data_IF_125492492296
#
_entry.id   IF_125492492296
#
_cell.length_a   1.000
_cell.length_b   1.000
_cell.length_c   1.000
_cell.angle_alpha   90.00
_cell.angle_beta   90.00
_cell.angle_gamma   90.00
#
_symmetry.space_group_name_H-M   'P 1'
#
loop_
_entity.id
_entity.type
_entity.pdbx_description
1 polymer ?
#
# COMPACT_ATOMS: atom_id res chain seq x y z
N UNK A 1 10.36 11.70 4.78
CA UNK A 1 9.61 10.64 3.96
C UNK A 1 8.88 11.51 2.49
N UNK A 2 8.98 10.42 1.26
CA UNK A 2 8.24 10.84 0.35
C UNK A 2 7.49 10.14 0.33
N UNK A 3 6.35 10.32 -0.64
CA UNK A 3 4.71 9.63 -1.07
C UNK A 3 5.22 8.10 -1.90
N UNK A 4 6.52 8.38 -2.21
CA UNK A 4 6.97 6.85 -3.67
C UNK A 4 7.41 6.12 -2.75
N UNK A 5 7.88 6.66 -1.42
CA UNK A 5 8.35 5.87 -0.46
C UNK A 5 6.72 4.39 -0.04
N UNK A 6 6.11 5.37 0.45
CA UNK A 6 4.67 4.89 1.02
C UNK A 6 4.16 3.49 0.15
N UNK A 7 4.18 3.99 -1.31
CA UNK A 7 3.82 3.02 -2.54
C UNK A 7 4.66 2.00 -2.40
N UNK A 8 6.18 1.89 -2.21
CA UNK A 8 6.67 0.55 -2.10
C UNK A 8 6.76 0.13 -0.97
N UNK A 9 6.09 1.21 0.23
CA UNK A 9 5.96 0.17 1.40
C UNK A 9 4.27 -1.00 1.57
N UNK A 10 3.67 0.13 0.69
CA UNK A 10 1.88 -0.84 0.26
C UNK A 10 2.58 -2.02 -0.80
N UNK A 11 3.61 -1.97 -1.46
CA UNK A 11 4.06 -3.29 -2.26
C UNK A 11 4.30 -4.23 -0.97
N UNK A 12 5.45 -3.70 -0.03
CA UNK A 12 5.93 -4.60 0.53
C UNK A 12 4.92 -5.32 1.75
N UNK A 13 3.90 -4.60 2.43
CA UNK A 13 2.73 -5.05 2.86
C UNK A 13 1.83 -6.21 2.54
N UNK A 14 1.68 -5.95 0.72
CA UNK A 14 0.98 -6.38 -0.03
C UNK A 14 1.66 -8.08 -0.05
N UNK A 15 2.85 -8.15 -0.55
CA UNK A 15 3.95 -9.34 -0.39
C UNK A 15 4.11 -10.09 1.35
N UNK A 16 3.95 -9.71 1.91
CA UNK A 16 4.54 -9.94 3.55
C UNK A 16 2.65 -9.96 4.24
N UNK A 17 2.17 -9.49 3.74
CA UNK A 17 0.46 -9.73 4.54
C UNK A 17 0.17 -10.99 4.23
N UNK A 18 0.13 -11.53 3.60
CA UNK A 18 -0.71 -12.93 3.58
C UNK A 18 0.30 -13.94 4.69
N UNK A 19 1.51 -13.83 5.16
CA UNK A 19 2.08 -13.97 6.50
C UNK A 19 1.49 -13.47 7.78
N UNK A 20 0.91 -12.29 7.73
CA UNK A 20 0.26 -11.95 8.53
C UNK A 20 -1.23 -12.69 8.82
N UNK A 21 -2.25 -12.69 7.80
CA UNK A 21 -3.01 -13.68 7.76
C UNK A 21 -2.57 -14.64 7.93
N UNK A 22 -2.26 -15.75 7.86
CA UNK A 22 -1.81 -16.93 8.66
C UNK A 22 -1.45 -17.44 10.02
N UNK A 23 -0.84 -16.30 10.33
CA UNK A 23 -0.10 -16.26 11.75
C UNK A 23 -1.63 -15.80 12.66
N UNK A 24 -2.22 -16.36 13.35
CA UNK A 24 -3.54 -15.65 14.07
C UNK A 24 -3.09 -15.23 15.33
N UNK A 25 -2.62 -14.18 15.04
CA UNK A 25 -1.25 -13.03 16.47
C UNK A 25 -1.94 -11.63 15.92
N UNK A 26 -2.64 -11.18 17.31
CA UNK A 26 -2.96 -9.63 17.18
C UNK A 26 -2.10 -9.05 16.72
N UNK A 27 -3.03 -7.39 16.10
CA UNK A 27 -1.20 -6.35 15.42
C UNK A 27 -1.39 -6.10 17.46
N UNK A 28 0.08 -5.61 17.81
CA UNK A 28 0.10 -4.74 18.98
C UNK A 28 -0.92 -3.47 19.07
N UNK A 29 -1.93 -3.09 19.90
CA UNK A 29 -2.82 -2.35 20.43
C UNK A 29 -1.92 -1.13 20.35
N UNK A 30 -0.45 -0.65 20.60
CA UNK A 30 0.48 0.42 20.50
C UNK A 30 0.38 0.61 18.70
N UNK A 31 0.98 -0.48 18.31
CA UNK A 31 1.19 0.08 16.71
C UNK A 31 -0.30 0.74 15.82
N UNK A 32 -1.31 0.21 16.11
CA UNK A 32 -2.82 0.50 15.75
C UNK A 32 -3.16 1.80 16.36
N UNK A 33 -2.59 2.17 18.13
CA UNK A 33 -2.74 3.72 18.59
C UNK A 33 -1.56 4.61 17.70
N UNK A 34 -0.72 4.01 17.41
CA UNK A 34 -0.19 4.77 16.59
C UNK A 34 -0.13 5.41 15.05
N UNK A 35 -0.61 4.04 14.18
CA UNK A 35 -1.52 4.49 13.42
C UNK A 35 -2.52 5.24 13.16
N UNK A 36 -3.28 5.28 14.03
CA UNK A 36 -4.74 6.02 14.08
C UNK A 36 -4.11 7.65 14.36
N UNK A 37 -2.80 7.87 15.37
CA UNK A 37 -2.31 9.36 15.64
C UNK A 37 -1.93 9.59 14.72
N UNK A 38 -1.07 9.01 13.82
CA UNK A 38 0.20 9.75 12.89
C UNK A 38 -1.41 9.97 11.60
N UNK A 39 -1.88 9.23 11.14
CA UNK A 39 -3.10 9.09 10.28
C UNK A 39 -3.82 10.47 10.28
N UNK A 40 -4.77 10.72 11.53
CA UNK A 40 -5.19 11.83 11.89
C UNK A 40 -4.34 13.43 11.91
N UNK A 41 -3.32 12.93 11.93
CA UNK A 41 -2.23 14.21 12.14
C UNK A 41 -2.33 15.18 10.46
N UNK A 42 -1.89 13.73 9.57
CA UNK A 42 -2.04 14.36 8.26
C UNK A 42 -3.05 14.22 7.45
N UNK A 43 -4.20 13.54 7.60
CA UNK A 43 -5.52 14.14 7.66
C UNK A 43 -5.92 15.54 7.81
N UNK A 44 -5.76 15.76 9.23
CA UNK A 44 -5.63 17.58 9.22
C UNK A 44 -5.22 18.30 8.61
N UNK A 45 -3.64 17.71 8.43
CA UNK A 45 -3.02 18.68 7.43
C UNK A 45 -3.39 19.07 5.91
N UNK A 46 -4.08 17.91 5.41
CA UNK A 46 -4.86 17.65 4.19
C UNK A 46 -6.19 18.45 4.76
N UNK A 47 -6.59 18.28 5.21
CA UNK A 47 -8.20 19.32 5.43
C UNK A 47 -7.85 20.80 5.95
N UNK A 48 -7.33 21.18 6.31
CA UNK A 48 -6.24 22.65 6.30
C UNK A 48 -6.08 23.15 4.89
N UNK A 49 -5.58 22.30 3.85
CA UNK A 49 -4.48 22.58 2.81
C UNK A 49 -6.60 23.09 1.51
N UNK A 50 -7.23 21.91 2.00
CA UNK A 50 -9.17 21.33 1.13
C UNK A 50 -9.52 22.92 1.70
N UNK A 51 -9.74 23.19 3.27
CA UNK A 51 -10.27 24.43 3.85
C UNK A 51 -9.96 26.00 3.21
N UNK A 52 -8.52 25.90 2.79
CA UNK A 52 -7.81 27.19 2.02
C UNK A 52 -7.99 27.44 0.35
N UNK A 53 -8.29 26.23 0.05
CA UNK A 53 -8.39 25.88 -1.25
C UNK A 53 -10.49 26.53 -1.40
N UNK A 54 -10.95 26.13 -0.07
CA UNK A 54 -12.67 26.59 -0.49
C UNK A 54 -12.84 28.58 -0.02
N UNK A 55 -11.47 28.68 0.79
CA UNK A 55 -11.37 29.96 1.31
C UNK A 55 -10.90 30.94 -0.38
N UNK A 56 -9.97 30.73 -0.96
CA UNK A 56 -9.70 31.15 -2.17
C UNK A 56 -10.43 31.07 -3.12
N UNK A 57 -11.15 30.14 -2.97
CA UNK A 57 -12.53 30.01 -4.03
C UNK A 57 -13.53 30.93 -4.08
N UNK A 58 -14.32 31.15 -2.65
CA UNK A 58 -14.63 32.01 -2.31
C UNK A 58 -14.51 33.46 -2.45
N UNK A 59 -13.36 34.41 -2.43
CA UNK A 59 -12.72 35.19 -3.36
C UNK A 59 -13.10 35.65 -4.40
N UNK A 60 -13.39 34.49 -5.23
CA UNK A 60 -13.28 34.59 -6.94
C UNK A 60 -11.94 35.43 -7.12
N UNK A 61 -11.00 35.14 -6.80
CA UNK A 61 -9.74 35.81 -6.91
C UNK A 61 -8.84 34.77 -8.19
N UNK A 62 -8.46 35.11 -9.46
CA UNK A 62 -8.37 33.53 -10.46
C UNK A 62 -6.43 33.75 -10.22
N UNK A 63 -5.99 34.84 -9.71
CA UNK A 63 -5.13 34.75 -9.65
C UNK A 63 -4.31 34.21 -8.23
N UNK A 64 -5.07 34.42 -7.54
CA UNK A 64 -4.67 33.46 -5.67
C UNK A 64 -4.90 32.38 -6.17
N UNK A 65 -6.13 31.72 -6.83
CA UNK A 65 -5.73 30.29 -7.10
C UNK A 65 -5.49 30.13 -7.87
N UNK A 66 -4.96 30.37 -8.55
CA UNK A 66 -3.77 29.82 -9.94
C UNK A 66 -2.20 29.95 -8.48
N UNK A 67 -2.16 30.78 -8.00
CA UNK A 67 -0.70 30.47 -6.71
C UNK A 67 -1.23 28.97 -6.05
N UNK A 68 -2.64 29.08 -5.66
CA UNK A 68 -3.13 27.79 -4.36
C UNK A 68 -2.18 26.22 -4.99
N UNK A 69 -2.89 26.55 -6.59
CA UNK A 69 -2.57 25.20 -7.00
C UNK A 69 -1.22 25.00 -7.22
N UNK A 70 -0.35 25.80 -7.31
CA UNK A 70 1.15 25.73 -7.76
C UNK A 70 1.39 25.83 -6.36
N UNK A 71 1.05 26.06 -5.30
CA UNK A 71 1.86 25.63 -3.89
C UNK A 71 1.27 24.38 -3.50
N UNK A 72 0.12 23.91 -3.27
CA UNK A 72 -0.15 22.83 -2.70
C UNK A 72 -0.68 21.56 -4.20
N UNK A 73 -0.09 21.35 -5.29
CA UNK A 73 0.32 20.40 -6.16
C UNK A 73 0.72 18.98 -5.72
N UNK A 74 2.05 19.04 -4.87
CA UNK A 74 2.18 18.01 -4.36
C UNK A 74 1.50 17.82 -2.96
N UNK A 75 1.12 17.83 -2.44
CA UNK A 75 -0.14 17.69 -1.14
C UNK A 75 -1.19 16.96 -1.93
N UNK A 76 -1.96 17.66 -3.03
CA UNK A 76 -2.70 16.91 -3.89
C UNK A 76 -2.30 15.54 -4.78
N UNK A 77 -1.02 15.41 -5.42
CA UNK A 77 0.10 14.34 -5.28
C UNK A 77 -0.01 13.46 -4.42
N UNK A 78 0.04 13.30 -2.83
CA UNK A 78 0.67 13.06 -2.09
C UNK A 78 -1.01 12.19 -1.48
N UNK A 79 -2.10 12.79 -1.25
CA UNK A 79 -3.36 12.44 -1.07
C UNK A 79 -3.66 11.41 -2.35
N UNK A 80 -3.11 11.32 -3.39
CA UNK A 80 -3.50 10.39 -4.70
C UNK A 80 -3.29 9.03 -4.43
N UNK A 81 -1.40 9.19 -3.92
CA UNK A 81 -0.50 7.79 -4.14
C UNK A 81 -0.34 7.37 -2.69
N UNK A 82 -1.03 8.01 -1.76
CA UNK A 82 -1.25 7.67 -0.18
C UNK A 82 -2.22 6.53 -0.11
N UNK A 83 -3.19 6.42 -0.84
CA UNK A 83 -4.49 6.03 -1.23
C UNK A 83 -4.22 4.27 -1.25
N UNK A 84 -2.78 3.69 -1.68
CA UNK A 84 -2.35 2.71 -2.05
C UNK A 84 -2.20 2.09 -0.69
N UNK A 85 -1.46 2.51 0.15
CA UNK A 85 -1.07 2.11 1.37
C UNK A 85 -2.03 1.75 2.11
N UNK A 86 -3.04 3.01 2.29
CA UNK A 86 -4.10 3.19 3.30
C UNK A 86 -5.09 1.84 3.12
N UNK A 87 -5.30 1.52 1.75
CA UNK A 87 -6.15 0.55 1.44
C UNK A 87 -5.88 -1.00 1.24
N UNK A 88 -4.55 -0.67 1.34
CA UNK A 88 -3.53 -2.62 1.90
C UNK A 88 -4.24 -2.71 3.19
N UNK A 89 -3.34 -1.45 4.13
CA UNK A 89 -3.43 -1.58 5.54
C UNK A 89 -4.82 -1.94 5.84
N UNK A 90 -6.61 -1.48 5.48
CA UNK A 90 -7.59 -1.39 5.72
C UNK A 90 -7.59 -3.11 4.93
N UNK A 91 -6.93 -3.58 4.18
CA UNK A 91 -7.34 -5.17 4.00
C UNK A 91 -6.87 -6.23 4.49
N UNK A 92 -5.72 -5.92 4.92
CA UNK A 92 -4.95 -6.51 6.09
C UNK A 92 -5.33 -6.87 7.43
N UNK A 93 -5.99 -5.40 8.06
CA UNK A 93 -6.46 -5.47 9.35
C UNK A 93 -8.03 -6.00 9.06
N UNK A 94 -8.61 -6.03 8.46
CA UNK A 94 -10.02 -6.33 8.15
C UNK A 94 -9.72 -8.35 8.02
N UNK A 95 -8.54 -8.67 7.19
CA UNK A 95 -8.50 -10.17 6.69
C UNK A 95 -7.75 -10.41 8.08
N UNK A 96 -6.91 -10.01 9.33
CA UNK A 96 -6.79 -10.33 10.67
C UNK A 96 -7.52 -10.80 11.49
N UNK A 97 -8.41 -9.68 11.63
CA UNK A 97 -9.31 -9.47 12.49
C UNK A 97 -11.08 -10.67 11.86
N UNK A 98 -11.24 -11.00 10.96
CA UNK A 98 -11.69 -11.83 10.67
C UNK A 98 -11.37 -13.53 10.71
N UNK A 99 -9.75 -13.73 10.21
CA UNK A 99 -9.30 -14.90 10.46
C UNK A 99 -9.11 -15.24 11.96
N UNK A 100 -9.22 -14.32 13.39
CA UNK A 100 -9.39 -14.18 14.56
C UNK A 100 -10.41 -14.29 14.94
N UNK A 101 -11.26 -13.79 14.71
CA UNK A 101 -13.31 -13.46 14.87
C UNK A 101 -13.00 -12.28 15.96
N UNK A 102 -12.18 -11.45 15.55
CA UNK A 102 -12.36 -10.44 16.70
C UNK A 102 -12.91 -9.11 15.56
N UNK A 103 -12.47 -7.97 16.57
CA UNK A 103 -12.55 -6.83 15.91
C UNK A 103 -11.97 -5.31 16.31
N UNK A 104 -10.41 -5.54 16.52
CA UNK A 104 -9.57 -5.08 17.41
C UNK A 104 -8.95 -4.08 16.16
N UNK A 105 -8.69 -4.02 14.83
CA UNK A 105 -7.50 -3.70 13.94
C UNK A 105 -8.57 -2.91 12.90
N UNK A 106 -9.77 -3.51 12.25
CA UNK A 106 -10.61 -3.51 11.20
C UNK A 106 -11.21 -2.33 11.47
N UNK A 107 -11.97 -1.72 13.00
CA UNK A 107 -12.52 -0.54 12.89
C UNK A 107 -11.71 1.03 12.86
N UNK A 108 -10.72 0.52 13.07
CA UNK A 108 -9.72 2.07 13.06
C UNK A 108 -8.67 1.87 11.85
N UNK A 109 -8.61 0.69 11.22
CA UNK A 109 -7.68 0.69 10.13
C UNK A 109 -8.79 0.94 9.05
N UNK A 110 -10.73 0.69 8.99
CA UNK A 110 -11.48 0.82 8.27
C UNK A 110 -11.80 2.68 8.27
N UNK A 111 -11.99 3.20 9.29
CA UNK A 111 -12.56 4.54 9.90
C UNK A 111 -11.29 5.36 9.28
N UNK A 112 -9.57 5.41 9.32
CA UNK A 112 -8.63 6.16 8.55
C UNK A 112 -8.89 5.70 7.00
N UNK A 113 -9.26 4.82 5.99
CA UNK A 113 -9.64 3.91 4.89
C UNK A 113 -10.93 5.28 4.56
N UNK A 114 -11.45 5.25 5.38
CA UNK A 114 -13.19 6.45 5.01
C UNK A 114 -12.33 7.51 4.81
N UNK A 115 -11.76 8.08 6.26
CA UNK A 115 -11.52 9.67 5.83
C UNK A 115 -10.24 9.74 4.87
N UNK A 116 -9.76 9.22 4.21
CA UNK A 116 -9.01 9.23 3.15
C UNK A 116 -9.92 9.06 1.96
N UNK A 117 -10.40 8.20 1.80
CA UNK A 117 -11.53 8.26 0.51
C UNK A 117 -12.24 9.73 0.70
N UNK A 118 -12.79 10.12 1.81
CA UNK A 118 -13.15 11.36 1.96
C UNK A 118 -12.13 12.85 1.30
N UNK A 119 -10.95 12.37 1.40
CA UNK A 119 -10.08 13.60 1.34
C UNK A 119 -9.53 13.60 -0.28
N UNK A 120 -9.32 12.22 -0.82
CA UNK A 120 -9.36 12.05 -1.83
C UNK A 120 -10.75 12.41 -3.04
N UNK A 121 -12.20 12.60 -2.81
CA UNK A 121 -13.14 12.75 -3.40
C UNK A 121 -13.18 14.10 -3.26
N UNK A 122 -12.41 14.68 -2.05
CA UNK A 122 -12.28 16.61 -2.22
C UNK A 122 -11.35 17.04 -3.47
N UNK A 123 -10.59 16.16 -3.14
CA UNK A 123 -9.36 16.48 -4.80
C UNK A 123 -9.41 16.46 -5.86
N UNK A 124 -10.71 15.56 -6.30
CA UNK A 124 -10.97 14.65 -7.57
C UNK A 124 -12.52 15.80 -7.96
N UNK A 125 -13.00 16.60 -6.58
CA UNK A 125 -14.05 17.76 -7.02
C UNK A 125 -13.43 19.07 -7.12
N UNK A 126 -11.90 19.05 -6.74
CA UNK A 126 -11.20 20.36 -6.98
C UNK A 126 -10.87 20.43 -8.90
N UNK A 127 -10.36 19.20 -8.45
CA UNK A 127 -10.37 18.61 -10.48
C UNK A 127 -10.85 19.08 -11.32
N UNK A 128 -12.04 18.82 -11.11
CA UNK A 128 -13.58 19.10 -11.84
C UNK A 128 -13.71 20.25 -11.87
N UNK A 129 -13.78 21.33 -10.50
CA UNK A 129 -14.44 22.47 -10.80
C UNK A 129 -13.37 23.55 -11.68
N UNK A 130 -12.10 22.83 -11.97
CA UNK A 130 -11.22 23.87 -12.81
C UNK A 130 -10.70 25.10 -12.23
N UNK A 131 -11.46 25.93 -11.33
CA UNK A 131 -11.08 27.40 -11.31
C UNK A 131 -9.44 27.06 -11.03
N UNK A 132 -8.70 27.80 -11.44
CA UNK A 132 -7.34 28.74 -11.75
C UNK A 132 -6.42 27.13 -11.37
N UNK A 133 -7.32 25.94 -12.11
CA UNK A 133 -6.15 24.80 -12.26
C UNK A 133 -6.00 24.90 -13.88
N UNK A 134 -4.73 24.55 -14.06
CA UNK A 134 -4.53 24.34 -14.93
C UNK A 134 -4.71 23.26 -15.95
N UNK A 135 -5.35 23.27 -17.41
CA UNK A 135 -5.32 21.87 -18.04
C UNK A 135 -4.42 20.53 -18.02
N UNK A 136 -3.16 20.83 -17.98
CA UNK A 136 -1.91 20.17 -17.52
C UNK A 136 -2.02 19.77 -16.41
N UNK A 137 -2.20 20.44 -15.56
CA UNK A 137 -2.23 19.93 -13.97
C UNK A 137 -3.08 18.91 -13.65
N UNK A 138 -4.05 19.25 -14.38
CA UNK A 138 -5.87 18.88 -14.04
C UNK A 138 -5.75 17.05 -14.80
N UNK A 139 -4.65 16.85 -16.09
CA UNK A 139 -4.26 16.09 -16.58
C UNK A 139 -3.47 15.31 -15.91
N UNK A 140 -2.40 15.74 -15.27
CA UNK A 140 -1.26 15.14 -14.50
C UNK A 140 -1.75 14.42 -13.36
N UNK A 141 -2.65 15.16 -12.76
CA UNK A 141 -3.59 14.56 -11.50
C UNK A 141 -4.46 13.44 -11.74
N UNK A 142 -5.29 13.63 -13.11
CA UNK A 142 -6.13 12.50 -13.07
C UNK A 142 -5.14 11.05 -13.96
N UNK A 143 -4.09 11.49 -14.65
CA UNK A 143 -3.05 10.31 -15.04
C UNK A 143 -2.59 9.30 -13.42
N UNK A 144 -2.10 10.34 -12.36
CA UNK A 144 -1.73 10.02 -11.02
C UNK A 144 -2.98 9.16 -10.47
N UNK A 145 -4.23 9.69 -10.43
CA UNK A 145 -5.58 8.91 -10.15
C UNK A 145 -5.44 7.52 -10.89
N UNK A 146 -5.39 7.25 -12.22
CA UNK A 146 -5.51 6.07 -12.98
C UNK A 146 -4.39 5.09 -12.64
N UNK A 147 -3.17 5.62 -12.53
CA UNK A 147 -2.31 4.83 -12.01
C UNK A 147 -2.47 4.22 -10.28
N UNK A 148 -2.77 5.17 -9.69
CA UNK A 148 -2.83 4.73 -8.22
C UNK A 148 -4.12 3.62 -8.07
N UNK A 149 -5.11 3.78 -8.69
CA UNK A 149 -6.44 2.66 -8.90
C UNK A 149 -5.50 1.30 -9.83
N UNK A 150 -5.25 1.47 -10.67
CA UNK A 150 -4.22 0.02 -11.07
C UNK A 150 -3.72 -0.49 -10.11
N UNK A 151 -2.74 0.17 -9.42
CA UNK A 151 -1.99 -0.50 -8.48
C UNK A 151 -2.90 -1.00 -7.07
N UNK A 152 -3.35 -0.49 -6.83
CA UNK A 152 -4.34 -1.13 -6.14
C UNK A 152 -4.89 -2.14 -6.27
N UNK A 153 -5.65 -2.34 -7.34
CA UNK A 153 -6.41 -3.75 -8.09
C UNK A 153 -5.01 -4.74 -7.99
N UNK A 154 -4.03 -4.81 -8.11
CA UNK A 154 -2.78 -5.68 -8.16
C UNK A 154 -2.37 -5.84 -6.67
N UNK A 155 -2.05 -4.93 -5.90
CA UNK A 155 -1.92 -5.35 -4.69
C UNK A 155 -3.13 -6.02 -3.86
N UNK A 156 -3.99 -5.09 -3.70
CA UNK A 156 -5.13 -6.03 -3.31
C UNK A 156 -5.51 -7.70 -3.76
N UNK A 157 -5.33 -7.61 -4.93
CA UNK A 157 -5.58 -8.90 -5.44
C UNK A 157 -4.28 -9.58 -5.28
N UNK A 158 -3.24 -9.66 -5.13
CA UNK A 158 -2.11 -10.02 -4.16
C UNK A 158 -2.56 -10.97 -2.53
N UNK A 159 -3.52 -9.99 -2.55
CA UNK A 159 -3.47 -10.06 -0.56
C UNK A 159 -4.87 -11.40 -0.65
N UNK A 160 -5.86 -10.92 -1.58
CA UNK A 160 -6.98 -11.28 -1.79
C UNK A 160 -6.96 -12.69 -2.49
N UNK A 161 -5.70 -13.09 -3.13
CA UNK A 161 -5.21 -14.79 -3.42
C UNK A 161 -5.18 -15.75 -2.13
N UNK A 162 -5.25 -15.14 -0.52
CA UNK A 162 -5.44 -15.98 0.32
C UNK A 162 -6.72 -15.71 1.44
N UNK A 163 -7.52 -14.76 0.65
CA UNK A 163 -8.52 -14.48 1.27
C UNK A 163 -9.78 -13.75 0.26
N UNK A 164 -10.64 -14.06 -0.05
CA UNK A 164 -11.47 -14.08 -1.30
C UNK A 164 -12.61 -12.38 -1.20
N UNK A 165 -12.77 -12.67 0.21
CA UNK A 165 -13.39 -11.29 0.93
C UNK A 165 -13.08 -10.45 0.54
N UNK A 166 -11.74 -9.87 0.54
CA UNK A 166 -10.54 -8.83 0.76
C UNK A 166 -10.62 -8.24 -0.84
N UNK A 167 -11.19 -8.63 -1.65
CA UNK A 167 -11.55 -8.35 -3.13
C UNK A 167 -11.75 -7.09 -2.99
N UNK A 168 -13.10 -6.48 -2.24
CA UNK A 168 -13.98 -5.47 -1.68
C UNK A 168 -12.53 -4.14 -1.51
N UNK A 169 -11.61 -4.74 -1.45
CA UNK A 169 -10.79 -2.94 -1.20
C UNK A 169 -10.62 -2.62 -2.52
N UNK A 170 -10.36 -3.64 -3.58
CA UNK A 170 -9.86 -3.27 -4.82
C UNK A 170 -10.82 -1.81 -5.38
N UNK A 171 -10.47 -1.23 -6.81
CA UNK A 171 -11.07 -0.35 -7.50
C UNK A 171 -12.08 -0.89 -8.42
N UNK A 172 -11.62 -1.78 -9.06
CA UNK A 172 -12.50 -2.69 -10.20
C UNK A 172 -12.22 -3.96 -9.58
N UNK A 173 -13.32 -4.79 -9.09
CA UNK A 173 -13.58 -6.16 -8.73
C UNK A 173 -13.50 -6.98 -9.41
N UNK A 174 -13.47 -7.11 -10.75
CA UNK A 174 -13.25 -8.10 -11.87
C UNK A 174 -11.66 -8.09 -12.17
N UNK A 175 -11.21 -6.70 -12.14
CA UNK A 175 -9.49 -6.31 -12.07
C UNK A 175 -8.60 -7.08 -11.09
N UNK A 176 -9.30 -6.66 -9.78
CA UNK A 176 -9.13 -7.35 -8.67
C UNK A 176 -8.57 -8.89 -8.52
N UNK A 177 -9.72 -9.73 -9.02
CA UNK A 177 -10.11 -10.93 -9.06
C UNK A 177 -9.02 -10.99 -10.06
N UNK A 178 -9.19 -10.93 -11.06
CA UNK A 178 -7.84 -11.49 -11.81
C UNK A 178 -6.87 -11.62 -11.35
N UNK A 179 -6.21 -10.10 -10.73
CA UNK A 179 -4.74 -10.07 -10.60
C UNK A 179 -4.50 -11.56 -9.15
N UNK A 180 -5.76 -11.50 -8.49
CA UNK A 180 -5.75 -12.56 -7.35
C UNK A 180 -5.71 -14.41 -8.00
N UNK A 181 -5.95 -14.33 -9.27
CA UNK A 181 -6.22 -15.85 -9.57
C UNK A 181 -4.31 -16.12 -10.16
N UNK A 182 -3.99 -14.91 -10.63
CA UNK A 182 -2.75 -14.56 -10.99
C UNK A 182 -1.96 -15.33 -9.98
N UNK A 183 -1.80 -14.21 -8.27
CA UNK A 183 -1.15 -14.54 -7.61
C UNK A 183 -1.13 -15.78 -6.94
N UNK A 184 -2.40 -16.37 -7.14
CA UNK A 184 -2.58 -17.85 -6.66
C UNK A 184 -1.48 -18.54 -7.63
N UNK A 185 -1.94 -18.45 -8.84
CA UNK A 185 -0.86 -19.56 -9.72
C UNK A 185 0.40 -19.10 -9.56
N UNK A 186 0.97 -18.29 -9.11
CA UNK A 186 2.37 -17.99 -8.82
C UNK A 186 3.19 -17.99 -7.44
N UNK A 187 2.47 -18.40 -6.59
CA UNK A 187 2.37 -18.65 -5.25
C UNK A 187 3.34 -19.74 -4.72
N UNK A 188 3.63 -20.83 -5.84
CA UNK A 188 4.59 -22.21 -5.06
C UNK A 188 5.86 -22.02 -5.75
N UNK A 189 5.72 -21.17 -6.77
CA UNK A 189 7.31 -21.00 -8.07
C UNK A 189 7.94 -20.03 -7.29
N UNK A 190 9.77 -20.20 -7.30
CA UNK A 190 10.30 -19.57 -7.29
C UNK A 190 10.64 -18.21 -7.34
N UNK A 191 9.92 -18.05 -8.67
CA UNK A 191 9.61 -16.84 -9.48
C UNK A 191 8.41 -15.83 -8.48
N UNK A 192 7.81 -16.28 -7.58
CA UNK A 192 6.73 -14.98 -6.76
C UNK A 192 8.00 -14.14 -6.45
N UNK A 193 8.92 -14.42 -5.41
CA UNK A 193 9.78 -13.33 -5.26
C UNK A 193 10.11 -12.32 -6.27
N UNK A 194 10.67 -13.01 -7.70
CA UNK A 194 11.26 -12.24 -8.62
C UNK A 194 10.04 -11.14 -8.90
N UNK A 195 8.62 -11.93 -8.89
CA UNK A 195 7.81 -11.14 -9.66
C UNK A 195 6.93 -9.90 -8.42
N UNK A 196 7.29 -10.11 -7.24
CA UNK A 196 7.63 -9.13 -6.46
C UNK A 196 7.82 -7.80 -6.47
N UNK A 197 9.63 -8.21 -6.51
CA UNK A 197 10.41 -7.70 -6.70
C UNK A 197 9.94 -6.26 -8.38
N UNK A 198 10.04 -7.03 -9.39
CA UNK A 198 9.19 -6.25 -10.29
C UNK A 198 8.26 -5.38 -10.23
N UNK A 199 7.23 -5.75 -9.63
CA UNK A 199 5.79 -4.99 -9.37
C UNK A 199 6.61 -3.84 -8.65
N UNK A 200 7.12 -3.95 -7.73
CA UNK A 200 7.71 -2.60 -6.76
C UNK A 200 8.69 -1.83 -8.13
N UNK A 201 9.30 -2.50 -8.26
CA UNK A 201 10.20 -1.78 -9.34
C UNK A 201 9.40 -1.08 -10.12
N UNK A 202 8.48 -1.79 -10.99
CA UNK A 202 7.62 -0.67 -11.36
C UNK A 202 6.35 0.13 -11.35
N UNK A 203 5.99 -0.21 -10.35
CA UNK A 203 5.44 0.67 -9.41
C UNK A 203 6.00 1.73 -9.16
N UNK A 204 7.15 1.93 -8.33
CA UNK A 204 7.87 2.91 -7.75
C UNK A 204 8.11 3.68 -9.11
N UNK A 205 8.88 3.47 -10.34
CA UNK A 205 8.56 3.79 -11.77
C UNK A 205 7.37 4.21 -12.01
N UNK A 206 5.97 3.92 -11.84
CA UNK A 206 5.40 4.33 -12.41
C UNK A 206 4.67 6.02 -11.12
N UNK A 207 4.81 5.73 -10.32
CA UNK A 207 4.50 6.69 -9.06
C UNK A 207 5.50 7.97 -9.11
N UNK A 208 7.12 7.63 -9.63
CA UNK A 208 7.42 8.98 -10.02
C UNK A 208 7.51 9.79 -10.72
N UNK A 209 7.03 9.44 -11.70
CA UNK A 209 6.70 9.87 -13.24
C UNK A 209 5.76 11.32 -13.39
N UNK A 210 4.78 11.19 -11.89
CA UNK A 210 4.10 11.69 -11.68
C UNK A 210 3.35 12.66 -10.00
N UNK A 211 4.46 12.26 -9.60
CA UNK A 211 4.48 13.12 -8.33
C UNK A 211 5.76 13.99 -8.23
N UNK A 212 5.69 15.05 -7.34
CA UNK A 212 6.92 16.22 -7.36
C UNK A 212 7.99 15.11 -6.90
N UNK A 213 8.95 16.13 -7.09
CA UNK A 213 10.66 15.53 -7.15
C UNK A 213 10.86 15.69 -5.14
N UNK A 214 10.39 16.34 -4.56
CA UNK A 214 10.15 17.11 -3.22
C UNK A 214 8.83 16.41 -2.45
N UNK A 215 9.33 15.79 -1.08
CA UNK A 215 7.68 15.72 -0.57
C UNK A 215 7.49 16.76 -0.09
N UNK A 216 6.01 17.25 0.00
CA UNK A 216 5.39 17.96 0.67
C UNK A 216 5.03 18.09 2.20
N UNK A 217 4.77 16.60 2.40
CA UNK A 217 4.37 16.98 3.76
C UNK A 217 5.43 15.43 4.66
N UNK A 218 7.11 15.54 4.73
CA UNK A 218 7.81 14.63 4.73
C UNK A 218 7.73 13.82 6.27
N UNK A 219 7.56 14.56 7.29
CA UNK A 219 7.31 14.21 8.52
C UNK A 219 6.22 13.23 8.60
N UNK A 220 4.79 14.02 7.83
CA UNK A 220 3.30 13.33 8.22
C UNK A 220 3.44 12.04 7.36
N UNK A 221 4.46 11.96 6.57
CA UNK A 221 4.27 10.79 5.35
C UNK A 221 5.20 9.80 6.38
N UNK A 222 6.12 10.12 7.01
CA UNK A 222 6.98 9.27 7.88
C UNK A 222 6.40 8.75 9.37
N UNK A 223 5.45 9.24 9.84
CA UNK A 223 5.10 9.29 10.94
C UNK A 223 3.98 7.79 10.34
N UNK A 224 3.12 7.89 9.60
CA UNK A 224 2.41 6.86 8.66
C UNK A 224 3.10 5.59 8.54
N UNK A 225 4.06 5.72 8.04
CA UNK A 225 5.24 4.27 7.74
C UNK A 225 5.60 4.27 8.95
N UNK A 226 6.51 4.62 10.17
CA UNK A 226 6.44 3.86 11.05
C UNK A 226 5.95 3.63 11.66
N UNK A 227 4.61 3.72 12.09
CA UNK A 227 3.38 3.40 12.48
C UNK A 227 2.93 1.96 11.88
N UNK A 228 3.17 2.02 10.63
CA UNK A 228 2.38 0.97 9.65
C UNK A 228 4.00 -0.19 10.18
N UNK A 229 4.92 0.11 10.05
CA UNK A 229 6.14 -0.48 10.06
C UNK A 229 5.95 -1.47 11.52
N UNK A 230 5.32 -0.80 12.31
CA UNK A 230 4.98 -1.40 13.71
C UNK A 230 4.10 -2.10 13.42
N UNK A 231 3.11 -1.80 12.66
CA UNK A 231 2.27 -3.13 12.36
C UNK A 231 2.48 -4.41 12.16
N UNK A 232 3.88 -4.34 11.08
CA UNK A 232 4.38 -5.86 10.90
C UNK A 232 5.21 -6.30 11.65
N UNK A 233 5.01 -7.45 12.60
CA UNK A 233 5.29 -8.14 13.19
C UNK A 233 6.35 -8.57 13.52
N UNK A 234 7.44 -8.13 15.02
CA UNK A 234 8.56 -8.61 14.82
C UNK A 234 9.39 -9.93 14.31
N UNK A 235 7.97 -11.13 14.57
CA UNK A 235 8.35 -12.58 14.11
C UNK A 235 8.27 -12.79 11.88
N UNK A 236 7.70 -11.65 11.53
CA UNK A 236 7.92 -11.48 10.34
C UNK A 236 9.50 -11.21 9.71
N UNK A 237 10.45 -10.81 10.74
CA UNK A 237 11.46 -10.46 10.28
C UNK A 237 12.47 -11.62 11.11
N UNK A 238 13.93 -12.04 10.00
CA UNK A 238 14.88 -12.75 10.55
C UNK A 238 15.50 -12.45 11.36
N UNK A 239 16.79 -13.08 12.18
CA UNK A 239 17.73 -12.77 12.96
C UNK A 239 18.27 -11.46 12.74
N UNK A 240 18.71 -10.85 11.52
CA UNK A 240 19.42 -9.94 11.10
C UNK A 240 18.40 -8.86 10.87
N UNK A 241 17.25 -8.96 10.65
CA UNK A 241 16.35 -7.81 11.06
C UNK A 241 15.45 -7.69 9.08
N UNK A 242 15.70 -9.05 8.25
CA UNK A 242 15.31 -8.98 7.00
C UNK A 242 14.06 -9.74 7.26
N UNK A 243 12.43 -9.29 6.39
CA UNK A 243 11.17 -10.01 6.07
C UNK A 243 11.70 -11.03 5.48
N UNK A 244 11.04 -12.10 6.38
CA UNK A 244 11.10 -13.50 5.99
C UNK A 244 10.45 -13.92 4.73
N UNK A 245 10.09 -14.88 4.07
CA UNK A 245 9.88 -15.00 2.80
C UNK A 245 8.08 -15.81 3.09
N UNK A 246 6.87 -15.78 2.62
CA UNK A 246 5.80 -16.39 3.11
C UNK A 246 5.88 -17.95 3.41
N UNK A 247 7.19 -18.77 2.94
CA UNK A 247 7.52 -19.91 2.42
C UNK A 247 7.99 -20.06 3.78
N UNK A 248 9.09 -19.20 4.41
CA UNK A 248 9.76 -19.44 5.56
C UNK A 248 8.74 -19.41 7.11
N UNK A 249 7.80 -18.54 7.08
CA UNK A 249 5.90 -18.70 7.62
C UNK A 249 5.82 -19.71 8.16
N UNK A 250 5.50 -20.22 6.21
CA UNK A 250 4.77 -21.61 6.50
C UNK A 250 5.51 -22.70 7.30
N UNK A 251 6.89 -22.67 7.15
CA UNK A 251 8.06 -23.83 7.61
C UNK A 251 7.57 -23.24 9.08
N UNK A 252 7.76 -22.36 9.39
CA UNK A 252 7.89 -21.68 11.10
C UNK A 252 6.30 -21.78 11.78
N UNK A 253 5.68 -21.83 11.24
CA UNK A 253 4.31 -22.10 11.56
C UNK A 253 3.67 -23.68 11.19
N UNK A 254 4.41 -24.28 10.96
CA UNK A 254 4.38 -25.92 10.51
C UNK A 254 4.19 -26.97 11.57
N UNK A 255 4.94 -26.63 13.00
CA UNK A 255 4.34 -27.03 14.17
C UNK A 255 3.07 -27.50 14.30
N UNK A 256 2.32 -27.10 13.48
CA UNK A 256 0.52 -27.02 14.12
C UNK A 256 -0.49 -26.87 12.42
N UNK A 257 -0.12 -27.50 11.74
CA UNK A 257 -0.92 -27.81 10.68
C UNK A 257 0.07 -28.08 9.29
N UNK A 258 -0.14 -29.86 9.83
CA UNK A 258 0.67 -31.00 8.35
C UNK A 258 -0.59 -30.71 7.50
N UNK A 259 -1.65 -31.13 7.45
CA UNK A 259 -2.35 -31.62 6.49
C UNK A 259 -3.11 -30.71 5.08
N UNK A 260 -2.38 -29.39 5.33
CA UNK A 260 -2.85 -28.39 4.09
C UNK A 260 -1.48 -28.59 3.39
N UNK A 261 -0.72 -28.90 3.60
CA UNK A 261 0.77 -29.26 2.82
C UNK A 261 0.84 -29.86 1.96
N UNK A 262 0.45 -31.97 2.35
CA UNK A 262 0.63 -32.71 1.30
C UNK A 262 -0.08 -32.41 -0.16
N UNK A 263 -1.19 -31.76 0.14
CA UNK A 263 -2.13 -31.52 -1.16
C UNK A 263 -1.90 -30.95 -2.12
N UNK A 264 -0.82 -29.80 -1.48
CA UNK A 264 -0.01 -28.92 -2.15
C UNK A 264 1.22 -29.30 -3.03
N UNK A 265 2.01 -29.87 -1.96
CA UNK A 265 3.02 -30.62 -2.49
C UNK A 265 3.50 -31.76 -3.06
N UNK A 266 1.92 -32.31 -3.52
CA UNK A 266 1.39 -33.37 -4.03
C UNK A 266 0.83 -32.97 -5.61
N UNK A 267 0.94 -31.68 -6.12
CA UNK A 267 0.43 -31.05 -7.33
C UNK A 267 1.68 -30.95 -8.24
N UNK A 268 1.80 -31.53 -9.69
CA UNK A 268 3.00 -31.53 -10.52
C UNK A 268 3.70 -30.64 -10.77
N UNK A 269 4.71 -29.79 -10.58
CA UNK A 269 5.06 -28.58 -10.82
C UNK A 269 5.39 -28.96 -12.71
N UNK A 270 4.87 -27.89 -13.85
CA UNK A 270 5.13 -27.78 -14.60
C UNK A 270 6.17 -26.69 -15.07
N UNK A 271 7.47 -26.84 -14.77
CA UNK A 271 8.65 -26.10 -15.54
C UNK A 271 9.87 -26.19 -14.38
N UNK A 272 10.64 -26.88 -14.25
CA UNK A 272 11.82 -26.73 -13.27
C UNK A 272 12.79 -25.67 -14.49
N UNK A 273 13.22 -25.02 -13.69
CA UNK A 273 14.31 -23.79 -14.55
C UNK A 273 15.68 -23.47 -13.38
N UNK A 274 16.81 -23.57 -14.24
CA UNK A 274 18.33 -23.72 -13.29
C UNK A 274 18.58 -22.75 -13.60
N UNK A 275 18.38 -21.59 -12.67
CA UNK A 275 18.46 -19.99 -12.56
C UNK A 275 18.85 -19.77 -11.68
N UNK A 276 18.95 -20.87 -10.44
CA UNK A 276 19.58 -20.43 -8.78
C UNK A 276 20.78 -19.75 -8.59
N UNK A 277 22.19 -19.57 -9.16
CA UNK A 277 22.98 -19.45 -8.90
C UNK A 277 23.27 -17.60 -8.90
N UNK A 278 22.78 -17.02 -9.61
CA UNK A 278 22.60 -15.50 -9.87
C UNK A 278 21.57 -14.13 -8.93
N UNK A 279 20.83 -14.99 -8.39
CA UNK A 279 20.00 -13.98 -7.47
C UNK A 279 20.66 -13.36 -6.06
N UNK A 280 21.63 -14.51 -5.48
CA UNK A 280 22.24 -13.97 -3.74
C UNK A 280 23.05 -12.84 -4.02
N UNK A 281 23.59 -12.73 -5.00
CA UNK A 281 24.45 -11.62 -5.27
C UNK A 281 24.06 -10.19 -5.30
N UNK A 282 22.68 -10.12 -5.72
CA UNK A 282 21.68 -8.82 -6.04
C UNK A 282 20.99 -8.11 -4.70
N UNK A 283 21.02 -9.14 -3.65
CA UNK A 283 19.95 -9.29 -2.60
C UNK A 283 20.70 -7.72 -1.53
N UNK A 284 22.38 -8.41 -1.24
CA UNK A 284 22.83 -7.71 -0.31
C UNK A 284 22.66 -5.99 -0.51
N UNK A 285 22.98 -5.71 -1.97
CA UNK A 285 22.66 -3.99 -2.07
C UNK A 285 21.33 -3.13 -2.24
N UNK A 286 19.96 -3.73 -1.88
CA UNK A 286 18.75 -3.34 -2.26
C UNK A 286 18.41 -2.90 -0.31
N UNK A 287 18.74 -3.52 0.49
CA UNK A 287 18.28 -3.07 1.71
C UNK A 287 19.42 -2.33 2.91
N UNK A 288 20.60 -1.98 2.02
CA UNK A 288 21.54 -1.02 2.68
C UNK A 288 21.23 0.44 2.73
N UNK A 289 19.89 0.61 1.86
CA UNK A 289 19.36 1.77 1.58
C UNK A 289 18.02 2.73 2.54
N UNK A 290 17.91 1.46 3.43
CA UNK A 290 16.82 1.61 4.60
C UNK A 290 17.85 2.00 5.81
N UNK A 291 18.76 2.18 6.15
CA UNK A 291 19.67 1.85 7.38
C UNK A 291 20.81 3.14 7.05
N UNK A 292 20.28 4.28 6.50
CA UNK A 292 21.16 5.40 6.06
C UNK A 292 20.27 6.73 6.60
#
# INVERSE_FOLDING_TARGET
MHVVQLTELASVLAYHGPAMLLQRRPISPEAIAQYWSASRNRLDLWHQVMARFNRVKSTGDFYRMRCWWTDHMGVLEEILASEVLTRVVAAIGDGIDRRNGTDECSPITQAIHLSHLEARNRVQWAILDRRGCSVSDAVRLNRLRRVTERWIDVLVGSISAYDAELTRFGMDLTRTRSHATAARECSTTPSHETVAWLTRAAMTEGFQKHVAKQASLPAANQGVADSVMMMMRADLFDSIGTLKSLWMHRIESKVDQTDQMIAEFLRPDVNESTTVNAYEQLHATALAQWFR
#
